data_IF_764945277249
#
_entry.id   IF_764945277249
#
_cell.length_a   1.000
_cell.length_b   1.000
_cell.length_c   1.000
_cell.angle_alpha   90.00
_cell.angle_beta   90.00
_cell.angle_gamma   90.00
#
_symmetry.space_group_name_H-M   'P 1'
#
loop_
_entity.id
_entity.type
_entity.pdbx_description
1 polymer ?
#
# COMPACT_ATOMS: atom_id res chain seq x y z
N UNK A 1 -4.99 -9.93 13.86
CA UNK A 1 -3.18 -9.74 12.78
C UNK A 1 -3.48 -11.09 11.63
N UNK A 2 -4.42 -12.03 11.64
CA UNK A 2 -4.87 -13.31 10.82
C UNK A 2 -4.66 -12.27 9.09
N UNK A 3 -5.46 -11.72 9.31
CA UNK A 3 -6.45 -11.08 7.90
C UNK A 3 -4.66 -9.92 7.16
N UNK A 4 -3.92 -9.58 8.07
CA UNK A 4 -3.06 -9.02 7.63
C UNK A 4 -1.88 -9.73 7.15
N UNK A 5 -1.71 -11.42 7.82
CA UNK A 5 -0.95 -11.58 7.62
C UNK A 5 -1.11 -12.50 5.54
N UNK A 6 -2.54 -13.42 5.80
CA UNK A 6 -3.25 -13.28 4.39
C UNK A 6 -2.85 -12.48 3.64
N UNK A 7 -2.95 -10.84 4.13
CA UNK A 7 -3.09 -10.27 2.94
C UNK A 7 -1.58 -9.98 1.68
N UNK A 8 -0.45 -10.34 3.28
CA UNK A 8 0.90 -9.79 2.79
C UNK A 8 1.82 -11.51 2.25
N UNK A 9 0.67 -12.50 2.68
CA UNK A 9 1.32 -13.99 1.50
C UNK A 9 0.48 -13.50 0.13
N UNK A 10 -0.66 -12.96 0.17
CA UNK A 10 -1.64 -12.56 -1.10
C UNK A 10 -0.96 -11.41 -2.28
N UNK A 11 -0.13 -10.79 -1.84
CA UNK A 11 0.79 -9.60 -2.86
C UNK A 11 2.07 -10.17 -2.33
N UNK A 12 2.63 -11.33 -2.17
CA UNK A 12 4.26 -11.69 -1.88
C UNK A 12 4.79 -10.56 -1.18
N UNK A 13 4.53 -9.58 -0.21
CA UNK A 13 5.59 -9.25 0.93
C UNK A 13 5.67 -9.59 1.46
N UNK A 14 5.43 -11.08 2.10
CA UNK A 14 6.15 -11.67 3.24
C UNK A 14 7.54 -11.93 3.47
N UNK A 15 8.31 -11.54 2.49
CA UNK A 15 9.69 -11.36 2.28
C UNK A 15 10.40 -10.27 1.88
N UNK A 16 9.83 -9.43 1.80
CA UNK A 16 9.98 -8.21 1.24
C UNK A 16 10.81 -7.37 2.47
N UNK A 17 11.99 -6.49 1.99
CA UNK A 17 12.55 -5.81 2.88
C UNK A 17 11.17 -4.81 3.98
N UNK A 18 11.66 -4.60 5.12
CA UNK A 18 10.51 -4.29 6.05
C UNK A 18 11.03 -2.63 6.36
N UNK A 19 10.07 -1.80 6.10
CA UNK A 19 9.85 -0.40 6.46
C UNK A 19 9.32 -0.12 7.55
N UNK A 20 10.00 1.15 8.19
CA UNK A 20 9.80 1.47 9.57
C UNK A 20 8.12 2.66 9.40
N UNK A 21 8.19 3.11 7.94
CA UNK A 21 7.27 3.96 8.07
C UNK A 21 6.24 3.55 6.76
N UNK A 22 4.90 3.92 6.70
CA UNK A 22 3.77 3.82 5.86
C UNK A 22 3.97 4.67 4.61
N UNK A 23 4.39 6.04 5.04
CA UNK A 23 4.31 7.02 4.07
C UNK A 23 4.85 8.35 4.86
N UNK A 24 5.99 9.02 4.00
CA UNK A 24 6.26 10.30 4.77
C UNK A 24 4.95 11.63 4.16
N UNK A 25 4.42 11.76 5.45
CA UNK A 25 3.35 13.05 5.46
C UNK A 25 3.92 13.82 4.26
N UNK A 26 4.84 14.55 3.39
CA UNK A 26 5.11 15.15 2.44
C UNK A 26 5.31 14.53 1.17
N UNK A 27 5.10 13.45 1.05
CA UNK A 27 5.21 12.90 -0.28
C UNK A 27 4.05 13.15 -1.17
N UNK A 28 4.94 13.57 -2.28
CA UNK A 28 3.56 14.11 -3.81
C UNK A 28 3.43 13.17 -4.38
N UNK A 29 2.44 12.37 -4.18
CA UNK A 29 2.08 11.34 -5.44
C UNK A 29 2.02 12.36 -6.67
N UNK A 30 2.69 12.18 -7.42
CA UNK A 30 1.99 13.31 -8.47
C UNK A 30 1.07 12.33 -9.84
N UNK A 31 0.62 12.88 -10.47
CA UNK A 31 0.38 12.48 -12.02
C UNK A 31 1.65 12.40 -12.34
N UNK A 32 2.61 11.61 -12.71
CA UNK A 32 4.09 11.27 -12.99
C UNK A 32 3.72 10.76 -14.49
N UNK A 33 3.82 11.49 -15.52
CA UNK A 33 2.69 11.53 -16.95
C UNK A 33 3.87 10.25 -17.71
N UNK A 34 5.10 10.72 -17.06
CA UNK A 34 6.04 9.41 -17.23
C UNK A 34 6.77 8.21 -17.08
N UNK A 35 5.27 7.66 -15.67
CA UNK A 35 5.34 6.59 -15.03
C UNK A 35 4.56 5.83 -15.97
N UNK A 36 5.29 4.13 -16.03
CA UNK A 36 4.09 3.52 -16.66
C UNK A 36 2.87 3.32 -15.90
N UNK A 37 1.70 2.99 -17.20
CA UNK A 37 0.77 2.63 -16.51
C UNK A 37 0.76 1.09 -15.69
N UNK A 38 -0.04 0.68 -14.71
CA UNK A 38 -0.44 -0.52 -13.91
C UNK A 38 -1.74 -1.30 -14.22
N UNK A 39 -1.81 -2.40 -14.09
CA UNK A 39 -2.70 -2.74 -14.18
C UNK A 39 -3.87 -2.58 -12.95
N UNK A 40 -5.02 -1.56 -13.95
CA UNK A 40 -6.26 -0.87 -12.37
C UNK A 40 -6.98 -1.84 -11.70
N UNK A 41 -7.07 -2.90 -12.47
CA UNK A 41 -8.08 -4.43 -11.47
C UNK A 41 -7.31 -4.44 -10.28
N UNK A 42 -6.00 -5.15 -10.38
CA UNK A 42 -4.69 -5.44 -9.48
C UNK A 42 -4.50 -4.44 -8.48
N UNK A 43 -4.71 -2.92 -8.94
CA UNK A 43 -4.33 -1.60 -8.30
C UNK A 43 -5.57 -1.34 -6.89
N UNK A 44 -6.98 -1.78 -7.61
CA UNK A 44 -8.16 -1.50 -7.15
C UNK A 44 -8.18 -2.86 -6.09
N UNK A 45 -7.96 -3.70 -6.33
CA UNK A 45 -7.94 -4.98 -5.57
C UNK A 45 -7.36 -4.71 -4.20
N UNK A 46 -5.73 -4.13 -4.18
CA UNK A 46 -5.05 -3.71 -2.76
C UNK A 46 -5.37 -2.31 -2.39
N UNK A 47 -5.72 -1.28 -3.07
CA UNK A 47 -6.36 -0.27 -1.98
C UNK A 47 -7.70 -0.68 -1.22
N UNK A 48 -8.53 -1.44 -2.01
CA UNK A 48 -9.86 -2.03 -1.03
C UNK A 48 -9.65 -3.17 -0.15
N UNK A 49 -8.53 -4.15 0.00
CA UNK A 49 -8.06 -4.64 0.57
C UNK A 49 -6.95 -3.82 2.08
N UNK A 50 -6.57 -2.72 1.39
CA UNK A 50 -5.87 -2.03 2.49
C UNK A 50 -6.82 -0.98 2.97
N UNK A 51 -8.27 -0.50 2.33
CA UNK A 51 -9.31 0.37 2.87
C UNK A 51 -10.09 -0.87 4.28
N UNK A 52 -9.84 -2.08 3.64
CA UNK A 52 -10.26 -2.82 5.22
C UNK A 52 -9.60 -2.85 6.01
N UNK A 53 -8.61 -3.15 6.07
CA UNK A 53 -7.32 -2.75 7.22
C UNK A 53 -7.54 -1.45 8.01
N UNK A 54 -7.75 -0.40 7.27
CA UNK A 54 -7.42 1.05 8.19
C UNK A 54 -8.80 1.49 9.13
N UNK A 55 -9.82 0.36 9.01
CA UNK A 55 -10.57 0.18 10.51
C UNK A 55 -10.06 -0.60 12.04
N UNK A 56 -8.97 -1.19 11.46
CA UNK A 56 -7.97 -2.30 12.73
C UNK A 56 -7.22 -1.27 13.00
N UNK A 57 -6.54 -0.47 11.92
CA UNK A 57 -4.96 0.05 11.49
C UNK A 57 -5.10 1.50 11.03
N UNK A 58 -5.38 2.45 12.30
CA UNK A 58 -5.82 3.59 12.09
C UNK A 58 -4.49 4.44 11.58
N UNK A 59 -2.97 3.63 12.19
CA UNK A 59 -1.85 4.58 11.65
C UNK A 59 -1.38 4.46 10.11
N UNK A 60 -2.25 3.51 9.12
CA UNK A 60 -1.99 3.67 7.64
C UNK A 60 -2.33 4.51 6.71
N UNK A 61 -4.06 4.70 7.63
CA UNK A 61 -5.06 5.28 6.96
C UNK A 61 -4.91 6.87 6.10
N UNK A 62 -3.96 7.57 6.59
CA UNK A 62 -3.66 8.58 5.46
C UNK A 62 -3.30 8.01 4.34
N UNK A 63 -1.99 7.29 4.36
CA UNK A 63 -1.25 6.54 3.22
C UNK A 63 -2.22 5.96 2.24
N UNK A 64 -3.25 5.17 2.67
CA UNK A 64 -4.44 4.63 1.94
C UNK A 64 -5.24 5.75 1.43
N UNK A 65 -5.82 6.47 1.96
CA UNK A 65 -6.26 7.90 1.00
C UNK A 65 -5.52 7.78 0.06
N UNK A 66 -4.13 8.38 0.05
CA UNK A 66 -3.73 9.04 -0.61
C UNK A 66 -3.84 8.01 -2.10
N UNK A 67 -3.29 7.15 -1.75
CA UNK A 67 -3.13 6.00 -2.80
C UNK A 67 -4.71 5.72 -3.57
N UNK A 68 -5.77 5.72 -2.73
CA UNK A 68 -7.42 5.87 -3.20
C UNK A 68 -7.27 6.87 -4.31
N UNK A 69 -6.86 8.00 -4.09
CA UNK A 69 -7.08 9.04 -5.67
C UNK A 69 -6.52 8.45 -6.41
N UNK A 70 -6.33 7.26 -7.03
CA UNK A 70 -5.57 7.26 -8.30
C UNK A 70 -6.22 5.49 -8.85
N UNK A 71 -7.38 5.67 -8.69
CA UNK A 71 -8.23 4.32 -8.94
C UNK A 71 -7.94 4.07 -10.38
N UNK A 72 -8.03 5.44 -11.53
CA UNK A 72 -8.95 5.28 -12.39
C UNK A 72 -7.77 4.46 -13.46
N UNK A 73 -6.90 5.92 -13.56
CA UNK A 73 -5.35 5.39 -14.15
C UNK A 73 -4.34 5.52 -13.36
N UNK A 74 -4.08 4.13 -12.21
CA UNK A 74 -2.96 3.76 -11.51
C UNK A 74 -1.34 3.44 -12.43
N UNK A 75 -0.41 4.31 -11.60
CA UNK A 75 0.75 4.05 -12.51
C UNK A 75 1.99 3.75 -11.35
N UNK A 76 3.25 3.34 -11.66
CA UNK A 76 3.99 2.74 -11.73
C UNK A 76 4.50 2.90 -9.86
N UNK A 77 4.51 4.55 -9.71
CA UNK A 77 4.74 5.78 -8.75
C UNK A 77 3.71 5.06 -7.37
N UNK A 78 2.38 4.81 -7.62
CA UNK A 78 1.32 4.71 -7.44
C UNK A 78 1.49 3.41 -6.80
N UNK A 79 2.21 2.39 -7.37
CA UNK A 79 1.59 1.02 -7.06
C UNK A 79 3.00 0.88 -6.22
N UNK A 80 3.89 1.36 -6.14
CA UNK A 80 5.21 1.79 -5.19
C UNK A 80 4.93 2.00 -3.77
N UNK A 81 3.87 3.19 -3.81
CA UNK A 81 3.68 3.62 -2.78
C UNK A 81 2.66 2.54 -2.37
N UNK A 82 1.79 1.84 -2.52
CA UNK A 82 1.35 0.37 -1.98
C UNK A 82 2.15 -0.72 -1.65
N UNK A 83 2.80 -0.70 -2.16
CA UNK A 83 3.69 -2.02 -1.65
C UNK A 83 4.62 -1.39 -0.41
N UNK A 84 5.16 0.12 -0.71
CA UNK A 84 5.69 0.62 0.71
C UNK A 84 4.67 0.13 1.50
N UNK A 85 2.98 0.96 2.06
CA UNK A 85 2.45 0.52 2.62
C UNK A 85 3.06 -1.15 3.35
N UNK A 86 2.68 -2.30 2.67
CA UNK A 86 2.67 -3.31 2.86
C UNK A 86 3.68 -3.97 3.03
N UNK A 87 4.83 -3.25 2.94
CA UNK A 87 6.29 -3.41 3.71
C UNK A 87 6.48 -2.79 5.12
N UNK A 88 5.62 -1.89 5.34
CA UNK A 88 5.61 -1.25 6.73
C UNK A 88 4.31 -2.37 7.74
N UNK A 89 3.61 -2.97 6.95
CA UNK A 89 2.51 -3.98 7.85
C UNK A 89 3.80 -4.94 8.08
N UNK A 90 4.75 -5.46 7.20
CA UNK A 90 5.09 -7.02 7.47
C UNK A 90 6.26 -6.10 8.69
N UNK A 91 6.85 -5.06 8.41
CA UNK A 91 7.71 -4.44 9.83
C UNK A 91 7.20 -4.62 10.76
N UNK A 92 5.76 -4.07 11.16
CA UNK A 92 4.74 -4.21 12.67
C UNK A 92 4.92 -5.62 12.78
N UNK A 93 4.66 -6.71 11.80
CA UNK A 93 4.15 -8.10 11.96
C UNK A 93 5.43 -8.31 13.23
N UNK A 94 6.93 -8.01 12.27
CA UNK A 94 7.96 -8.97 12.77
C UNK A 94 8.46 -8.00 14.51
N UNK A 95 7.99 -6.90 14.54
CA UNK A 95 8.51 -6.58 15.99
C UNK A 95 7.60 -6.41 17.11
N UNK A 96 5.66 -7.38 16.75
CA UNK A 96 5.01 -7.78 17.88
C UNK A 96 5.04 -9.26 18.00
#
# INVERSE_FOLDING_TARGET
MKYTKELLKKYRTDDAKPMKTPMHPSIILGLDEDSPDVDSTMYQGMVGSLLYLTASRPDIMFSVYVCARFQIRPKEVHLQAIKRILRYLWWLILIM
#
